data_IF_087030784758
#
_entry.id   IF_087030784758
#
_cell.length_a   1.000
_cell.length_b   1.000
_cell.length_c   1.000
_cell.angle_alpha   90.00
_cell.angle_beta   90.00
_cell.angle_gamma   90.00
#
_symmetry.space_group_name_H-M   'P 1'
#
loop_
_entity.id
_entity.type
_entity.pdbx_description
1 polymer ?
#
# COMPACT_ATOMS: atom_id res chain seq x y z
N UNK A 1 2.35 4.64 13.74
CA UNK A 1 2.56 3.69 12.50
C UNK A 1 3.39 5.24 11.76
N UNK A 2 4.40 5.10 11.37
CA UNK A 2 4.97 6.07 10.27
C UNK A 2 4.89 5.84 8.59
N UNK A 3 5.36 6.99 8.04
CA UNK A 3 4.47 7.17 6.62
C UNK A 3 4.71 5.97 5.81
N UNK A 4 6.43 5.19 6.38
CA UNK A 4 6.54 4.19 5.13
C UNK A 4 6.00 2.97 5.50
N UNK A 5 5.60 2.84 7.22
CA UNK A 5 4.95 1.65 7.42
C UNK A 5 3.08 1.91 7.20
N UNK A 6 2.70 3.01 7.13
CA UNK A 6 1.46 3.34 6.76
C UNK A 6 1.21 2.85 5.03
N UNK A 7 2.66 3.01 4.20
CA UNK A 7 2.54 2.84 3.21
C UNK A 7 2.62 1.36 2.81
N UNK A 8 3.27 0.87 3.51
CA UNK A 8 3.35 -0.39 3.08
C UNK A 8 2.20 -1.38 3.55
N UNK A 9 1.60 -1.07 4.44
CA UNK A 9 0.54 -1.37 5.11
C UNK A 9 -1.18 -1.10 4.09
N UNK A 10 -0.72 -0.06 3.46
CA UNK A 10 -1.64 0.54 2.21
C UNK A 10 -1.61 -0.75 0.87
N UNK A 11 -0.38 -0.52 0.95
CA UNK A 11 -0.40 -1.38 -0.22
C UNK A 11 -0.76 -3.36 -0.19
N UNK A 12 -0.47 -3.47 1.14
CA UNK A 12 -0.95 -4.95 1.53
C UNK A 12 -2.25 -4.78 0.82
N UNK A 13 -3.25 -3.77 1.34
CA UNK A 13 -4.87 -3.49 1.67
C UNK A 13 -5.18 -3.32 -0.15
N UNK A 14 -4.39 -2.61 -0.87
CA UNK A 14 -4.45 -2.94 -1.78
C UNK A 14 -4.26 -4.18 -2.86
N UNK A 15 -3.52 -4.83 -2.68
CA UNK A 15 -3.13 -6.37 -2.81
C UNK A 15 -4.64 -7.39 -2.52
N UNK A 16 -4.92 -7.10 -1.29
CA UNK A 16 -6.37 -7.98 -0.78
C UNK A 16 -7.03 -7.55 -2.05
N UNK A 17 -7.47 -6.08 -1.98
CA UNK A 17 -8.72 -5.85 -2.81
C UNK A 17 -8.59 -5.94 -4.14
N UNK A 18 -7.18 -6.69 -4.79
CA UNK A 18 -7.40 -6.75 -6.13
C UNK A 18 -7.49 -8.28 -6.49
N UNK A 19 -7.33 -9.09 -5.20
CA UNK A 19 -7.14 -10.59 -5.11
C UNK A 19 -8.99 -10.46 -4.79
N UNK A 20 -9.64 -10.12 -3.92
CA UNK A 20 -11.02 -10.09 -3.48
C UNK A 20 -12.40 -9.38 -5.10
N UNK A 21 -11.45 -8.64 -5.61
CA UNK A 21 -11.83 -7.79 -7.07
C UNK A 21 -11.97 -8.76 -7.75
N UNK A 22 -11.18 -9.73 -8.46
CA UNK A 22 -10.73 -10.83 -9.38
C UNK A 22 -11.88 -12.14 -8.84
N UNK A 23 -11.84 -12.41 -7.62
CA UNK A 23 -12.65 -13.56 -7.00
C UNK A 23 -14.57 -12.76 -7.21
N UNK A 24 -14.53 -11.91 -6.99
CA UNK A 24 -15.52 -11.44 -7.32
C UNK A 24 -16.39 -11.54 -8.25
N UNK A 25 -15.51 -11.07 -9.45
CA UNK A 25 -15.76 -11.23 -10.86
C UNK A 25 -16.21 -12.93 -10.97
N UNK A 26 -15.26 -13.81 -10.53
CA UNK A 26 -15.31 -15.00 -10.68
C UNK A 26 -16.56 -15.63 -10.38
N UNK A 27 -16.66 -15.15 -9.16
CA UNK A 27 -17.71 -15.34 -8.23
C UNK A 27 -18.86 -15.16 -9.08
N UNK A 28 -19.03 -14.07 -9.32
CA UNK A 28 -20.50 -13.52 -10.24
C UNK A 28 -20.29 -14.33 -11.60
N UNK A 29 -19.56 -14.72 -12.17
CA UNK A 29 -19.38 -15.21 -13.68
C UNK A 29 -19.87 -16.67 -13.67
N UNK A 30 -19.62 -17.63 -12.61
CA UNK A 30 -19.69 -18.60 -12.12
C UNK A 30 -20.80 -18.91 -11.41
N UNK A 31 -21.59 -17.54 -10.64
CA UNK A 31 -23.56 -17.87 -9.81
C UNK A 31 -22.49 -18.63 -8.64
N UNK A 32 -21.41 -18.34 -7.91
CA UNK A 32 -20.76 -18.63 -6.55
C UNK A 32 -20.81 -18.13 -5.65
N UNK A 33 -22.19 -17.68 -5.37
CA UNK A 33 -22.48 -16.98 -3.92
C UNK A 33 -21.76 -17.40 -2.43
N UNK A 34 -21.26 -18.53 -2.19
CA UNK A 34 -20.04 -19.04 -1.37
C UNK A 34 -18.91 -18.90 -1.62
N UNK A 35 -18.41 -18.54 -2.70
CA UNK A 35 -16.89 -18.35 -3.06
C UNK A 35 -16.92 -17.12 -3.09
N UNK A 36 -18.29 -16.21 -3.28
CA UNK A 36 -17.97 -14.70 -2.95
C UNK A 36 -18.02 -14.26 -1.58
N UNK A 37 -18.59 -14.84 -0.65
CA UNK A 37 -18.64 -15.09 0.86
C UNK A 37 -17.03 -15.47 1.72
N UNK A 38 -16.74 -16.43 0.88
CA UNK A 38 -15.37 -16.70 1.44
C UNK A 38 -14.22 -16.26 1.03
N UNK A 39 -14.12 -15.95 -0.56
CA UNK A 39 -12.76 -15.82 -0.59
C UNK A 39 -12.93 -14.19 -1.47
N UNK A 40 -14.26 -13.16 -0.85
CA UNK A 40 -14.04 -11.80 -1.16
C UNK A 40 -14.10 -10.87 0.66
N UNK A 41 -15.81 -11.51 1.18
CA UNK A 41 -16.20 -10.93 1.95
C UNK A 41 -15.05 -11.35 3.37
N UNK A 42 -14.97 -12.51 3.50
CA UNK A 42 -13.97 -12.55 4.63
C UNK A 42 -13.03 -11.95 4.79
N UNK A 43 -11.91 -11.94 3.38
CA UNK A 43 -10.68 -11.54 3.32
C UNK A 43 -10.91 -10.45 3.23
N UNK A 44 -11.93 -9.33 3.14
CA UNK A 44 -11.69 -7.78 3.04
C UNK A 44 -12.46 -7.44 4.93
N UNK A 45 -13.03 -8.48 5.23
CA UNK A 45 -13.33 -7.72 6.39
C UNK A 45 -12.14 -7.86 7.75
N UNK A 46 -11.51 -9.33 7.63
CA UNK A 46 -9.91 -9.45 8.19
C UNK A 46 -9.17 -8.27 8.03
N UNK A 47 -9.15 -7.42 6.70
CA UNK A 47 -8.13 -6.48 6.20
C UNK A 47 -8.73 -5.17 7.43
N UNK A 48 -9.96 -5.03 7.09
CA UNK A 48 -10.78 -3.90 7.60
C UNK A 48 -10.19 -3.59 9.21
N UNK A 49 -10.74 -4.73 9.79
CA UNK A 49 -10.44 -5.22 11.19
C UNK A 49 -8.61 -5.04 11.59
N UNK A 50 -8.13 -4.60 10.44
CA UNK A 50 -6.39 -4.12 10.60
C UNK A 50 -6.28 -2.85 11.15
N UNK A 51 -7.14 -2.08 9.87
CA UNK A 51 -6.93 -0.58 9.88
C UNK A 51 -7.16 -0.02 11.31
N UNK A 52 -6.66 0.91 11.73
CA UNK A 52 -6.81 1.66 12.75
C UNK A 52 -8.46 2.25 12.55
N UNK A 53 -9.10 2.63 13.70
CA UNK A 53 -10.02 3.02 13.47
C UNK A 53 -10.27 4.23 13.51
N UNK A 54 -10.88 4.67 11.86
CA UNK A 54 -11.08 5.91 11.43
C UNK A 54 -10.23 7.22 12.65
N UNK A 55 -9.24 7.56 11.90
CA UNK A 55 -8.50 9.10 12.91
C UNK A 55 -9.50 9.92 12.36
N UNK A 56 -10.22 11.25 12.89
CA UNK A 56 -10.50 12.13 11.86
C UNK A 56 -9.38 12.53 11.07
N UNK A 57 -10.06 12.75 9.96
CA UNK A 57 -9.46 13.60 8.80
C UNK A 57 -8.23 14.54 8.83
N UNK A 58 -7.02 14.60 9.23
CA UNK A 58 -6.42 15.94 9.41
C UNK A 58 -5.90 16.09 7.83
N UNK A 59 -6.74 17.14 7.49
CA UNK A 59 -5.46 17.53 5.58
C UNK A 59 -4.58 17.95 5.72
N UNK A 60 -3.65 17.42 6.75
CA UNK A 60 -1.87 17.49 6.60
C UNK A 60 -1.29 16.71 6.71
N UNK A 61 -2.01 15.30 7.05
CA UNK A 61 -0.90 14.00 7.69
C UNK A 61 -1.29 12.98 6.30
N UNK A 62 0.35 13.29 6.05
CA UNK A 62 0.32 12.32 4.39
C UNK A 62 -0.59 10.86 4.67
N UNK A 63 -0.70 10.22 6.26
CA UNK A 63 -0.52 9.06 6.56
C UNK A 63 -2.66 8.94 6.09
N UNK A 64 -3.04 10.14 5.71
CA UNK A 64 -4.72 10.24 5.18
C UNK A 64 -4.51 9.71 4.04
N UNK A 65 -3.48 9.83 2.90
CA UNK A 65 -3.38 9.69 1.88
C UNK A 65 -3.90 7.66 1.70
N UNK A 66 -3.38 7.26 2.31
CA UNK A 66 -3.60 6.01 2.75
C UNK A 66 -5.06 5.24 3.69
N UNK A 67 -5.97 6.09 4.06
CA UNK A 67 -7.09 5.98 3.94
C UNK A 67 -7.82 5.78 3.07
N UNK A 68 -7.63 6.30 1.65
CA UNK A 68 -8.07 6.05 0.15
C UNK A 68 -8.16 4.68 -0.15
N UNK A 69 -7.32 4.24 0.41
CA UNK A 69 -7.28 1.88 0.48
C UNK A 69 -8.18 1.59 1.59
N UNK A 70 -8.21 2.03 2.73
CA UNK A 70 -9.77 2.05 3.10
C UNK A 70 -10.63 1.65 2.46
N UNK A 71 -10.99 3.12 2.14
CA UNK A 71 -12.57 3.53 1.58
C UNK A 71 -12.80 2.33 0.18
N UNK A 72 -11.45 1.87 -0.50
CA UNK A 72 -11.59 1.09 -1.57
C UNK A 72 -12.23 -0.31 -0.92
N UNK A 73 -11.72 -1.06 -0.32
CA UNK A 73 -12.29 -2.23 0.49
C UNK A 73 -13.67 -2.01 1.00
N UNK A 74 -13.85 -1.23 1.93
CA UNK A 74 -15.44 -0.59 2.49
C UNK A 74 -15.93 -0.56 0.84
N UNK A 75 -16.22 -0.08 0.09
CA UNK A 75 -16.70 0.11 -0.99
C UNK A 75 -16.46 -1.15 -2.05
N UNK A 76 -15.65 -2.35 -2.31
CA UNK A 76 -15.68 -3.48 -2.45
C UNK A 76 -16.49 -4.87 -1.61
N UNK A 77 -16.37 -4.59 -0.59
CA UNK A 77 -17.34 -5.06 0.50
C UNK A 77 -18.47 -4.90 0.42
N UNK A 78 -19.23 -3.48 0.56
CA UNK A 78 -20.43 -3.46 -0.11
C UNK A 78 -20.66 -3.76 -1.36
N UNK A 79 -19.97 -3.72 -2.34
CA UNK A 79 -20.51 -4.08 -3.35
C UNK A 79 -20.39 -5.96 -3.90
N UNK A 80 -19.44 -6.34 -2.87
CA UNK A 80 -20.05 -7.83 -2.42
C UNK A 80 -20.99 -8.15 -1.72
N UNK A 81 -21.54 -7.84 -1.29
CA UNK A 81 -22.74 -7.82 -0.76
C UNK A 81 -24.15 -7.51 -1.70
N UNK A 82 -23.82 -6.83 -2.83
CA UNK A 82 -24.83 -6.51 -3.35
C UNK A 82 -25.06 -7.19 -4.31
N UNK A 83 -23.91 -8.15 -4.94
CA UNK A 83 -23.61 -9.16 -5.76
C UNK A 83 -24.28 -9.94 -5.79
N UNK A 84 -24.29 -10.68 -4.41
CA UNK A 84 -24.78 -11.67 -3.40
C UNK A 84 -26.31 -11.42 -2.99
N UNK A 85 -26.70 -10.38 -3.10
CA UNK A 85 -28.42 -10.21 -3.36
C UNK A 85 -28.98 -10.66 -4.35
N UNK A 86 -30.68 -11.24 -4.23
CA UNK A 86 -31.30 -11.50 -6.02
C UNK A 86 -31.47 -10.48 -6.30
N UNK A 87 -31.48 -10.84 -7.89
CA UNK A 87 -31.08 -9.50 -8.85
C UNK A 87 -32.99 -9.19 -9.16
N UNK A 88 -33.09 -8.27 -8.92
CA UNK A 88 -34.12 -7.30 -8.83
C UNK A 88 -33.65 -6.14 -10.00
N UNK A 89 -35.06 -5.74 -10.34
CA UNK A 89 -34.55 -3.88 -11.36
C UNK A 89 -33.82 -3.28 -10.03
N UNK A 90 -34.43 -2.89 -9.09
CA UNK A 90 -34.08 -2.05 -7.61
C UNK A 90 -32.61 -2.39 -7.74
N UNK A 91 -32.20 -3.94 -7.11
CA UNK A 91 -31.12 -4.41 -7.26
C UNK A 91 -29.71 -4.35 -7.46
N UNK A 92 -30.17 -4.25 -9.26
CA UNK A 92 -29.23 -4.03 -10.09
C UNK A 92 -28.81 -2.89 -10.38
N UNK A 93 -29.62 -1.77 -9.70
CA UNK A 93 -29.25 -0.15 -9.72
C UNK A 93 -28.81 -0.17 -8.90
N UNK A 94 -28.36 -0.23 -7.50
CA UNK A 94 -27.58 -0.40 -6.28
C UNK A 94 -26.21 -1.14 -6.54
N UNK A 95 -26.83 -2.53 -7.50
CA UNK A 95 -25.00 -2.89 -7.68
C UNK A 95 -24.52 -1.78 -8.70
N UNK A 96 -24.88 -1.04 -9.49
CA UNK A 96 -23.86 -0.39 -10.61
C UNK A 96 -23.45 1.13 -9.66
N UNK A 97 -24.59 1.35 -8.93
CA UNK A 97 -23.92 2.20 -8.14
C UNK A 97 -22.86 2.39 -7.65
N UNK A 98 -22.75 1.02 -6.38
CA UNK A 98 -21.77 0.44 -5.99
C UNK A 98 -20.68 0.68 -6.86
N UNK A 99 -20.17 -0.16 -7.91
CA UNK A 99 -19.51 -0.47 -8.89
C UNK A 99 -18.74 1.01 -8.88
N UNK A 100 -19.52 1.76 -9.29
CA UNK A 100 -18.66 3.17 -9.53
C UNK A 100 -18.43 3.61 -8.35
N UNK A 101 -19.30 3.20 -7.77
CA UNK A 101 -18.33 3.91 -6.07
C UNK A 101 -17.23 3.59 -5.80
N UNK A 102 -16.96 1.74 -5.76
CA UNK A 102 -15.72 0.94 -5.61
C UNK A 102 -14.78 1.70 -7.00
N UNK A 103 -14.82 1.99 -7.92
CA UNK A 103 -13.57 2.08 -9.10
C UNK A 103 -13.08 3.46 -9.20
N UNK A 104 -14.02 4.05 -8.57
CA UNK A 104 -13.72 5.59 -7.80
C UNK A 104 -12.87 5.53 -6.64
N UNK A 105 -13.24 4.96 -5.47
CA UNK A 105 -12.59 4.93 -4.56
C UNK A 105 -10.88 4.05 -4.78
N UNK A 106 -11.20 2.81 -5.42
CA UNK A 106 -9.72 2.24 -6.05
C UNK A 106 -8.84 3.40 -6.56
N UNK A 107 -9.58 3.95 -7.92
CA UNK A 107 -8.36 4.93 -8.48
C UNK A 107 -7.73 5.76 -7.15
N UNK A 108 -8.55 6.53 -6.46
CA UNK A 108 -7.78 7.66 -5.77
C UNK A 108 -7.12 6.34 -4.77
N UNK A 109 -7.17 5.58 -4.46
CA UNK A 109 -6.05 4.95 -3.44
C UNK A 109 -4.97 4.72 -4.17
N UNK A 110 -4.89 3.91 -5.46
CA UNK A 110 -4.18 3.73 -6.47
C UNK A 110 -3.21 5.04 -6.36
N UNK A 111 -3.36 5.98 -7.09
CA UNK A 111 -3.40 7.72 -7.00
C UNK A 111 -2.17 8.05 -6.11
N UNK A 112 -3.15 7.95 -4.67
CA UNK A 112 -2.14 8.50 -3.64
C UNK A 112 -1.18 7.51 -3.48
N UNK A 113 -1.22 6.34 -3.64
CA UNK A 113 0.15 5.22 -3.29
C UNK A 113 1.25 6.26 -4.68
N UNK A 114 0.87 5.94 -5.67
CA UNK A 114 1.91 6.41 -6.68
C UNK A 114 2.23 7.81 -6.24
N UNK A 115 1.81 8.81 -6.22
CA UNK A 115 2.06 9.92 -5.75
C UNK A 115 3.00 9.97 -4.30
N UNK A 116 2.71 9.07 -3.39
CA UNK A 116 3.58 8.98 -2.50
C UNK A 116 5.02 8.28 -2.27
N UNK A 117 4.81 6.98 -3.48
CA UNK A 117 5.93 6.69 -4.02
C UNK A 117 6.73 7.73 -4.55
N UNK A 118 6.37 8.40 -5.84
CA UNK A 118 7.18 9.86 -6.02
C UNK A 118 7.94 10.16 -4.83
N UNK A 119 7.15 10.84 -4.28
CA UNK A 119 7.68 11.76 -3.25
C UNK A 119 8.60 10.95 -2.19
N UNK A 120 8.80 10.30 -2.17
CA UNK A 120 9.90 9.20 -1.48
C UNK A 120 10.84 9.12 -2.16
N UNK A 121 10.74 9.10 -3.30
CA UNK A 121 11.33 8.49 -4.57
C UNK A 121 12.60 9.86 -4.61
N UNK A 122 11.91 10.99 -4.67
CA UNK A 122 12.50 12.45 -4.90
C UNK A 122 12.86 12.68 -3.59
N UNK A 123 12.68 12.68 -2.42
CA UNK A 123 13.62 12.82 -1.59
C UNK A 123 14.51 11.86 -1.16
N UNK A 124 14.82 10.54 -1.30
CA UNK A 124 15.96 9.72 -1.59
C UNK A 124 16.83 10.19 -2.67
N UNK A 125 16.86 10.49 -3.65
CA UNK A 125 17.29 11.06 -5.02
C UNK A 125 18.00 12.77 -4.04
N UNK A 126 17.31 13.27 -3.67
CA UNK A 126 17.98 14.48 -2.76
C UNK A 126 19.31 14.44 -1.80
N UNK A 127 18.39 13.12 -0.79
CA UNK A 127 19.29 12.60 0.06
C UNK A 127 21.04 12.20 -0.61
N UNK A 128 20.37 11.31 -1.53
CA UNK A 128 22.07 10.75 -2.08
C UNK A 128 22.88 11.93 -2.89
N UNK A 129 22.10 13.01 -3.57
CA UNK A 129 22.60 14.08 -3.82
C UNK A 129 23.53 15.05 -3.36
N UNK A 130 23.02 15.08 -1.83
CA UNK A 130 23.55 15.92 -1.01
C UNK A 130 24.78 14.58 -0.21
N UNK A 131 24.59 13.71 -0.16
CA UNK A 131 25.19 13.11 0.31
C UNK A 131 26.88 12.76 -1.08
N UNK A 132 26.48 12.33 -2.21
CA UNK A 132 27.58 12.81 -3.23
C UNK A 132 28.02 13.86 -3.22
N UNK A 133 27.86 15.08 -2.91
CA UNK A 133 28.54 16.54 -2.62
C UNK A 133 29.20 16.51 -1.19
N UNK A 134 28.79 15.80 -0.52
CA UNK A 134 29.59 16.27 0.95
C UNK A 134 30.14 15.14 1.03
N UNK A 135 30.20 13.61 0.60
CA UNK A 135 31.02 12.39 1.20
C UNK A 135 31.39 11.81 -0.07
N UNK A 136 30.88 12.56 -1.42
CA UNK A 136 31.12 11.17 -2.95
C UNK A 136 30.72 10.15 -3.04
N UNK A 137 29.23 10.25 -1.98
CA UNK A 137 28.42 8.99 -2.73
C UNK A 137 27.76 8.46 -0.91
N UNK A 138 26.90 7.38 -0.99
CA UNK A 138 26.69 6.77 0.15
C UNK A 138 27.86 5.55 0.47
N UNK A 139 27.83 5.02 -0.40
CA UNK A 139 28.95 4.38 -0.68
C UNK A 139 30.59 4.81 -0.34
N UNK A 140 30.47 6.39 -0.22
CA UNK A 140 31.90 7.02 0.54
C UNK A 140 31.89 6.93 2.19
N UNK A 141 30.33 7.09 2.64
CA UNK A 141 30.31 6.57 4.11
C UNK A 141 31.33 5.85 4.66
N UNK A 142 31.72 6.02 5.97
CA UNK A 142 32.72 4.80 7.05
C UNK A 142 31.12 4.20 7.20
N UNK A 143 31.18 2.97 6.78
CA UNK A 143 30.24 1.56 7.64
C UNK A 143 30.93 1.04 8.11
N UNK A 144 30.68 0.43 9.77
CA UNK A 144 30.85 -0.01 10.23
C UNK A 144 30.39 -1.49 10.47
N UNK A 145 31.11 -2.83 10.67
CA UNK A 145 30.36 -3.75 10.40
C UNK A 145 30.67 -4.56 11.48
N UNK A 146 29.63 -5.55 11.89
CA UNK A 146 30.71 -6.61 13.27
C UNK A 146 31.26 -7.63 12.92
N UNK A 147 32.22 -7.77 13.19
CA UNK A 147 33.45 -9.53 12.61
C UNK A 147 32.58 -11.03 12.94
N UNK A 148 32.01 -11.56 12.19
CA UNK A 148 31.30 -12.80 12.68
C UNK A 148 31.95 -13.54 13.57
N UNK A 149 33.21 -13.50 13.46
CA UNK A 149 34.02 -14.93 14.18
C UNK A 149 34.59 -14.41 15.82
N UNK A 150 34.90 -12.80 15.90
CA UNK A 150 35.20 -12.05 16.92
C UNK A 150 34.29 -11.24 17.95
N UNK A 151 33.13 -11.24 17.13
CA UNK A 151 32.32 -9.69 17.47
C UNK A 151 32.79 -8.76 17.31
N UNK A 152 33.50 -8.56 17.31
CA UNK A 152 34.69 -6.74 17.27
C UNK A 152 33.97 -6.46 16.16
N UNK A 153 33.78 -5.01 16.52
CA UNK A 153 33.20 -3.57 15.68
C UNK A 153 34.86 -3.85 14.17
N UNK A 154 34.51 -3.38 13.17
CA UNK A 154 35.48 -3.46 12.31
C UNK A 154 34.83 -2.41 10.80
N UNK A 155 35.71 -1.42 10.92
CA UNK A 155 35.31 -0.65 9.27
C UNK A 155 35.47 -1.34 7.89
N UNK A 156 34.85 -1.11 7.61
CA UNK A 156 34.63 -1.75 6.34
C UNK A 156 35.86 -0.83 5.37
N UNK A 157 36.18 -1.38 4.18
CA UNK A 157 37.26 -0.88 3.43
C UNK A 157 36.39 0.00 2.44
N UNK A 158 36.95 1.56 2.90
CA UNK A 158 35.86 2.21 1.08
C UNK A 158 37.18 2.25 -0.10
N UNK A 159 35.54 1.93 -1.46
CA UNK A 159 36.08 1.90 -2.75
C UNK A 159 37.01 2.75 -3.02
N UNK A 160 38.02 2.67 -4.04
CA UNK A 160 38.95 3.69 -4.13
C UNK A 160 39.16 5.10 -4.40
N UNK A 161 37.98 5.03 -5.24
CA UNK A 161 37.21 6.33 -5.95
C UNK A 161 36.62 7.24 -4.70
N UNK A 162 36.15 6.60 -2.93
CA UNK A 162 36.07 7.49 -2.03
C UNK A 162 37.64 8.23 -1.30
N UNK A 163 38.37 7.37 -1.55
CA UNK A 163 39.79 8.22 -1.30
C UNK A 163 40.10 9.29 -1.43
N UNK A 164 40.24 10.16 -0.61
CA UNK A 164 40.69 11.61 -1.15
C UNK A 164 42.36 11.14 -1.57
N UNK A 165 42.54 11.62 -2.50
CA UNK A 165 44.22 11.58 -2.63
C UNK A 165 44.94 12.33 -1.26
N UNK A 166 45.95 11.37 -1.04
CA UNK A 166 46.52 12.20 0.17
C UNK A 166 47.96 13.03 -0.73
#
# INVERSE_FOLDING_TARGET
MGLTEARQFAKGTLRVINEAEQSLIDGIQLGDGTGIIKHVQKPLQAELERWPTLIERQPDDQREHFAYCQDAALQLQSLSYSATRERTVESTKYLRKDEAAYHKAKQKCEQQLRATDSQIKSAVAAEDAELKKKFGGRECLTVYDVDKQTGQIVEQAKPAHCKKST
#
